data_IF_514257597899
#
_entry.id   IF_514257597899
#
_cell.length_a   1.000
_cell.length_b   1.000
_cell.length_c   1.000
_cell.angle_alpha   90.00
_cell.angle_beta   90.00
_cell.angle_gamma   90.00
#
_symmetry.space_group_name_H-M   'P 1'
#
loop_
_entity.id
_entity.type
_entity.pdbx_description
1 polymer ?
#
# COMPACT_ATOMS: atom_id res chain seq x y z
N UNK A 1 10.47 -15.96 -5.95
CA UNK A 1 10.03 -16.05 -6.81
C UNK A 1 9.61 -14.25 -7.21
N UNK A 2 8.21 -13.52 -7.01
CA UNK A 2 7.45 -12.50 -7.17
C UNK A 2 8.14 -11.46 -6.59
N UNK A 3 8.82 -11.50 -5.24
CA UNK A 3 9.77 -10.50 -4.63
C UNK A 3 11.45 -10.12 -6.01
N UNK A 4 11.51 -11.50 -6.40
CA UNK A 4 13.29 -10.86 -7.08
C UNK A 4 12.91 -10.49 -8.39
N UNK A 5 11.23 -10.38 -8.84
CA UNK A 5 10.82 -9.61 -9.78
C UNK A 5 10.27 -8.42 -9.74
N UNK A 6 9.94 -8.09 -8.60
CA UNK A 6 9.03 -6.61 -7.47
C UNK A 6 10.41 -5.63 -7.76
N UNK A 7 11.14 -6.59 -6.79
CA UNK A 7 12.72 -5.83 -6.25
C UNK A 7 13.57 -5.17 -7.34
N UNK A 8 13.85 -5.26 -8.65
CA UNK A 8 14.38 -4.53 -9.74
C UNK A 8 13.84 -3.75 -10.18
N UNK A 9 12.20 -3.97 -10.59
CA UNK A 9 11.81 -3.09 -11.02
C UNK A 9 11.38 -1.53 -10.10
N UNK A 10 11.22 -2.05 -8.54
CA UNK A 10 11.27 -0.91 -8.05
C UNK A 10 12.78 -0.07 -7.97
N UNK A 11 13.24 -0.63 -8.19
CA UNK A 11 15.07 -0.10 -7.84
C UNK A 11 15.16 0.78 -8.99
N UNK A 12 14.67 0.64 -10.22
CA UNK A 12 14.56 0.73 -11.31
C UNK A 12 13.51 1.99 -11.23
N UNK A 13 12.52 2.30 -11.32
CA UNK A 13 11.83 3.19 -11.39
C UNK A 13 12.47 4.30 -9.73
N UNK A 14 12.48 3.93 -9.01
CA UNK A 14 13.22 4.78 -7.60
C UNK A 14 14.32 5.73 -8.48
N UNK A 15 15.31 5.11 -9.39
CA UNK A 15 16.24 5.75 -10.36
C UNK A 15 15.72 6.85 -11.22
N UNK A 16 14.84 6.10 -12.10
CA UNK A 16 14.26 6.66 -13.04
C UNK A 16 13.44 7.79 -12.48
N UNK A 17 12.85 7.94 -11.86
CA UNK A 17 12.20 9.20 -10.69
C UNK A 17 12.92 10.26 -10.10
N UNK A 18 14.30 9.73 -9.56
CA UNK A 18 15.22 10.69 -9.16
C UNK A 18 16.06 11.12 -10.29
N UNK A 19 16.47 10.53 -11.09
CA UNK A 19 17.01 11.36 -12.46
C UNK A 19 16.24 12.10 -13.54
N UNK A 20 14.60 11.94 -13.28
CA UNK A 20 14.10 12.92 -14.06
C UNK A 20 13.79 14.25 -12.92
N UNK A 21 13.84 14.22 -11.77
CA UNK A 21 13.84 15.10 -11.12
C UNK A 21 14.89 16.13 -10.85
N UNK A 22 16.01 15.04 -10.42
CA UNK A 22 17.21 15.90 -10.96
C UNK A 22 17.79 16.97 -12.22
N UNK A 23 17.13 16.18 -12.86
CA UNK A 23 17.31 16.73 -14.03
C UNK A 23 16.42 18.13 -14.62
N UNK A 24 14.89 18.11 -14.25
CA UNK A 24 14.02 18.98 -13.91
C UNK A 24 14.38 20.49 -12.85
N UNK A 25 14.72 19.79 -11.81
CA UNK A 25 15.80 20.75 -11.02
C UNK A 25 16.99 21.41 -11.38
N UNK A 26 17.96 20.96 -11.91
CA UNK A 26 19.40 20.95 -12.51
C UNK A 26 18.38 22.66 -14.03
N UNK A 27 17.61 22.29 -14.97
CA UNK A 27 16.75 22.95 -16.29
C UNK A 27 16.35 24.08 -15.43
N UNK A 28 15.70 23.87 -14.31
CA UNK A 28 14.97 25.39 -13.57
C UNK A 28 16.17 26.43 -12.80
N UNK A 29 17.40 25.26 -12.10
CA UNK A 29 18.46 26.25 -11.91
C UNK A 29 19.10 27.26 -12.97
N UNK A 30 19.31 26.26 -14.15
CA UNK A 30 19.95 27.03 -15.33
C UNK A 30 19.18 27.68 -16.32
N UNK A 31 17.58 27.89 -16.18
CA UNK A 31 17.18 28.73 -16.60
C UNK A 31 17.41 30.34 -16.57
N UNK A 32 17.54 31.41 -17.64
CA UNK A 32 17.68 32.49 -17.51
C UNK A 32 16.47 33.38 -17.38
N UNK A 33 16.80 34.37 -16.49
CA UNK A 33 15.34 35.61 -16.34
C UNK A 33 14.03 35.58 -17.98
N UNK A 34 14.49 35.77 -18.42
CA UNK A 34 13.97 35.92 -19.66
C UNK A 34 13.40 34.46 -20.12
N UNK A 35 13.30 33.34 -20.16
CA UNK A 35 12.41 32.33 -20.40
C UNK A 35 11.63 31.85 -19.22
N UNK A 36 11.25 32.35 -17.85
CA UNK A 36 10.61 32.24 -17.06
C UNK A 36 9.13 31.92 -16.93
N UNK A 37 8.46 33.08 -17.67
CA UNK A 37 6.80 32.80 -18.35
C UNK A 37 6.55 31.49 -18.99
N UNK A 38 7.10 31.14 -20.21
CA UNK A 38 6.49 30.27 -20.97
C UNK A 38 7.35 28.75 -20.42
N UNK A 39 8.60 28.59 -19.92
CA UNK A 39 8.77 27.59 -19.44
C UNK A 39 8.55 27.37 -18.30
N UNK A 40 7.82 27.85 -17.07
CA UNK A 40 7.19 27.46 -15.96
C UNK A 40 5.98 26.49 -16.56
N UNK A 41 5.38 26.31 -17.22
CA UNK A 41 3.99 26.15 -17.54
C UNK A 41 4.39 24.67 -18.03
N UNK A 42 5.42 24.68 -18.64
CA UNK A 42 6.10 23.21 -19.14
C UNK A 42 6.81 22.41 -18.15
N UNK A 43 7.33 22.94 -17.33
CA UNK A 43 8.22 22.39 -16.29
C UNK A 43 6.99 21.79 -15.24
N UNK A 44 6.37 22.64 -14.87
CA UNK A 44 4.43 21.99 -13.96
C UNK A 44 4.20 21.06 -14.53
N UNK A 45 4.04 20.91 -15.55
CA UNK A 45 3.10 19.77 -16.50
C UNK A 45 4.36 18.83 -16.62
N UNK A 46 5.78 18.84 -16.36
CA UNK A 46 6.74 17.57 -16.93
C UNK A 46 6.65 17.10 -15.15
N UNK A 47 6.80 17.76 -13.98
CA UNK A 47 6.79 17.41 -12.29
C UNK A 47 5.27 16.75 -12.32
N UNK A 48 4.08 17.24 -12.30
CA UNK A 48 2.74 16.48 -12.57
C UNK A 48 2.83 15.41 -12.88
N UNK A 49 3.32 15.20 -14.17
CA UNK A 49 2.89 14.07 -15.06
C UNK A 49 4.49 13.35 -14.18
N UNK A 50 5.54 13.44 -13.44
CA UNK A 50 5.79 12.48 -12.69
C UNK A 50 5.63 11.94 -11.69
N UNK A 51 4.85 12.96 -10.82
CA UNK A 51 4.23 12.46 -9.61
C UNK A 51 3.38 11.66 -9.63
N UNK A 52 2.59 12.22 -10.88
CA UNK A 52 1.29 10.89 -11.42
C UNK A 52 1.85 10.00 -11.84
N UNK A 53 2.58 9.82 -12.48
CA UNK A 53 3.31 8.39 -12.62
C UNK A 53 3.86 7.35 -11.12
N UNK A 54 4.71 8.21 -10.62
CA UNK A 54 5.03 7.38 -9.20
C UNK A 54 3.57 7.20 -8.01
N UNK A 55 2.98 7.91 -8.46
CA UNK A 55 1.34 7.88 -7.91
C UNK A 55 0.27 6.59 -8.29
N UNK A 56 1.03 6.46 -9.29
CA UNK A 56 -0.14 5.10 -10.34
C UNK A 56 0.67 4.30 -10.03
N UNK A 57 1.92 4.48 -10.15
CA UNK A 57 2.79 2.87 -10.20
C UNK A 57 2.91 2.15 -8.74
N UNK A 58 3.41 3.48 -7.59
CA UNK A 58 3.05 2.93 -6.15
C UNK A 58 1.21 2.07 -6.26
N UNK A 59 0.19 2.74 -6.15
CA UNK A 59 -0.90 2.22 -6.32
C UNK A 59 -0.89 0.89 -6.30
N UNK A 60 -0.60 0.43 -8.03
CA UNK A 60 -0.85 -0.36 -9.07
C UNK A 60 -0.03 -1.49 -7.85
N UNK A 61 0.98 -1.47 -7.63
CA UNK A 61 2.25 -2.20 -6.90
C UNK A 61 1.45 -2.92 -5.34
N UNK A 62 1.02 -1.92 -4.73
CA UNK A 62 0.32 -1.98 -3.23
C UNK A 62 -0.70 -3.28 -3.55
N UNK A 63 -1.63 -2.83 -4.92
CA UNK A 63 -2.70 -3.78 -5.58
C UNK A 63 -1.92 -5.35 -5.58
N UNK A 64 -1.09 -4.99 -5.97
CA UNK A 64 -0.92 -5.92 -6.72
C UNK A 64 0.33 -7.08 -4.99
N UNK A 65 0.98 -6.62 -4.99
CA UNK A 65 1.29 -7.06 -3.36
C UNK A 65 0.33 -7.74 -2.06
N UNK A 66 -0.74 -6.90 -2.50
CA UNK A 66 -2.10 -7.28 -1.49
C UNK A 66 -2.69 -8.53 -2.12
N UNK A 67 -3.15 -8.84 -3.54
CA UNK A 67 -3.59 -9.99 -4.49
C UNK A 67 -2.90 -11.34 -4.18
N UNK A 68 -1.26 -10.67 -4.34
CA UNK A 68 0.18 -11.97 -4.03
C UNK A 68 -0.30 -12.62 -2.42
N UNK A 69 -0.46 -11.92 -1.64
CA UNK A 69 -0.96 -12.09 0.07
C UNK A 69 -2.17 -12.70 -0.02
N UNK A 70 -3.31 -12.71 -0.56
CA UNK A 70 -4.46 -13.10 -0.48
C UNK A 70 -4.49 -14.50 -1.13
N UNK A 71 -3.49 -14.78 -2.82
CA UNK A 71 -3.30 -15.88 -3.28
C UNK A 71 -3.03 -16.72 -2.25
N UNK A 72 -1.58 -16.72 -1.71
CA UNK A 72 -0.50 -17.42 -0.75
C UNK A 72 -1.71 -17.59 0.32
N UNK A 73 -2.34 -16.81 1.07
CA UNK A 73 -3.11 -17.45 2.21
C UNK A 73 -4.64 -18.48 2.16
N UNK A 74 -4.92 -17.97 0.96
CA UNK A 74 -5.85 -18.97 0.11
C UNK A 74 -5.15 -20.39 -0.55
N UNK A 75 -3.35 -21.03 -0.86
CA UNK A 75 -3.32 -21.64 -1.13
C UNK A 75 -3.06 -22.65 -0.06
N UNK A 76 -2.71 -21.78 1.34
CA UNK A 76 -1.99 -21.80 2.48
C UNK A 76 -3.40 -23.03 3.53
N UNK A 77 -4.31 -22.19 3.54
CA UNK A 77 -5.70 -22.50 3.91
C UNK A 77 -5.99 -24.10 3.12
N UNK A 78 -6.12 -24.29 1.76
CA UNK A 78 -6.10 -25.71 0.82
C UNK A 78 -5.20 -26.19 1.37
N UNK A 79 -3.65 -26.20 1.85
CA UNK A 79 -3.35 -27.27 2.14
C UNK A 79 -3.41 -27.75 3.66
N UNK A 80 -3.62 -26.80 4.48
CA UNK A 80 -3.69 -27.13 5.69
C UNK A 80 -4.98 -28.24 5.77
N UNK A 81 -5.99 -27.33 5.09
CA UNK A 81 -7.47 -28.53 4.93
C UNK A 81 -6.70 -29.76 4.74
N UNK A 82 -5.71 -30.31 4.17
CA UNK A 82 -5.34 -31.45 3.08
C UNK A 82 -4.64 -32.19 4.23
N UNK A 83 -3.81 -31.43 4.77
CA UNK A 83 -2.57 -31.96 5.76
C UNK A 83 -3.42 -32.44 6.86
N UNK A 84 -4.43 -31.87 7.39
CA UNK A 84 -5.50 -31.56 8.46
C UNK A 84 -6.05 -32.14 8.44
N UNK A 85 -6.72 -32.49 7.65
CA UNK A 85 -8.28 -33.13 7.13
C UNK A 85 -9.44 -32.14 8.05
N UNK A 86 -9.18 -31.23 7.57
CA UNK A 86 -10.40 -29.99 8.29
C UNK A 86 -11.48 -29.99 6.81
N UNK A 87 -12.66 -30.68 7.92
CA UNK A 87 -14.14 -31.23 6.97
C UNK A 87 -14.84 -29.62 6.24
N UNK A 88 -14.43 -28.28 6.22
CA UNK A 88 -14.72 -27.50 6.10
C UNK A 88 -14.07 -26.67 5.03
N UNK A 89 -14.40 -26.48 3.75
CA UNK A 89 -13.58 -25.52 3.04
C UNK A 89 -13.01 -23.99 3.49
N UNK A 90 -12.10 -23.13 3.03
CA UNK A 90 -12.30 -21.68 3.83
C UNK A 90 -13.30 -20.72 2.70
N UNK A 91 -13.75 -21.50 1.13
CA UNK A 91 -14.25 -20.71 0.99
C UNK A 91 -16.13 -20.84 1.56
N UNK A 92 -16.21 -22.02 2.08
CA UNK A 92 -17.58 -22.35 3.10
C UNK A 92 -17.92 -21.04 3.95
N UNK A 93 -16.49 -20.15 4.86
CA UNK A 93 -16.12 -19.53 5.40
C UNK A 93 -17.33 -18.19 5.18
N UNK A 94 -17.99 -17.83 6.25
CA UNK A 94 -18.48 -15.88 5.85
C UNK A 94 -16.85 -15.31 6.15
N UNK A 95 -17.44 -13.93 5.44
CA UNK A 95 -16.07 -12.85 5.18
C UNK A 95 -15.38 -13.10 3.97
N UNK A 96 -14.54 -12.14 3.11
CA UNK A 96 -13.85 -12.10 2.15
C UNK A 96 -12.36 -12.01 2.32
N UNK A 97 -11.80 -12.49 1.11
CA UNK A 97 -10.48 -11.80 1.06
C UNK A 97 -9.15 -12.29 2.29
N UNK A 98 -8.50 -11.69 2.48
CA UNK A 98 -7.23 -12.08 3.47
C UNK A 98 -7.99 -12.00 4.92
N UNK A 99 -9.08 -11.79 5.36
CA UNK A 99 -9.97 -11.71 6.71
C UNK A 99 -10.49 -13.27 6.69
N UNK A 100 -11.01 -13.44 5.68
CA UNK A 100 -11.29 -15.19 5.45
C UNK A 100 -9.90 -16.30 5.79
N UNK A 101 -9.34 -15.94 5.07
CA UNK A 101 -7.91 -16.64 5.10
C UNK A 101 -7.38 -16.59 6.94
N UNK A 102 -6.97 -15.55 7.16
CA UNK A 102 -6.49 -15.28 8.27
C UNK A 102 -7.22 -16.22 9.37
N UNK A 103 -8.80 -15.97 9.35
CA UNK A 103 -9.95 -16.90 10.80
C UNK A 103 -9.55 -18.12 10.01
N UNK A 104 -9.52 -18.34 9.24
CA UNK A 104 -9.64 -20.48 8.93
C UNK A 104 -8.36 -20.50 9.11
N UNK A 105 -6.95 -20.17 9.25
CA UNK A 105 -5.93 -20.33 9.27
C UNK A 105 -5.50 -20.44 10.88
N UNK A 106 -6.07 -19.49 11.43
CA UNK A 106 -6.12 -19.35 12.90
C UNK A 106 -7.07 -20.35 13.63
N UNK A 107 -8.26 -20.33 13.30
CA UNK A 107 -9.03 -21.48 13.71
C UNK A 107 -9.05 -22.91 13.72
N UNK A 108 -8.78 -23.48 12.32
CA UNK A 108 -9.17 -24.65 11.44
C UNK A 108 -7.68 -24.72 11.68
N UNK A 109 -6.68 -24.22 11.25
CA UNK A 109 -5.88 -24.57 11.11
C UNK A 109 -4.18 -24.48 11.79
N UNK A 110 -4.71 -23.66 12.92
CA UNK A 110 -4.15 -23.90 14.52
C UNK A 110 -2.45 -23.12 14.35
N UNK A 111 -2.72 -22.43 13.40
CA UNK A 111 -1.61 -21.50 13.00
C UNK A 111 -1.98 -19.76 14.11
N UNK A 112 -1.13 -18.98 14.10
CA UNK A 112 -1.17 -17.83 14.86
C UNK A 112 -0.40 -16.89 14.16
N UNK A 113 -1.76 -15.72 13.62
CA UNK A 113 -0.48 -14.38 12.98
C UNK A 113 -0.01 -13.71 14.84
N UNK A 114 0.85 -13.25 14.59
CA UNK A 114 1.56 -12.05 16.03
C UNK A 114 0.92 -11.25 15.79
N UNK A 115 0.78 -9.91 16.40
CA UNK A 115 0.22 -8.61 16.69
C UNK A 115 0.14 -7.87 15.49
N UNK A 116 1.71 -8.05 15.37
CA UNK A 116 1.94 -7.15 13.94
C UNK A 116 1.60 -7.59 12.67
N UNK A 117 1.93 -8.89 12.60
CA UNK A 117 1.70 -9.32 11.06
C UNK A 117 -0.14 -9.29 10.99
N UNK A 118 -1.25 -9.75 11.99
CA UNK A 118 -1.86 -9.48 11.64
C UNK A 118 -2.75 -7.55 11.42
N UNK A 119 -1.88 -6.87 12.51
CA UNK A 119 -1.88 -5.23 12.20
C UNK A 119 -2.13 -4.89 10.73
N UNK A 120 -0.70 -5.52 10.11
CA UNK A 120 0.00 -5.45 8.95
C UNK A 120 -1.07 -5.56 7.67
N UNK A 121 -1.56 -7.13 7.70
CA UNK A 121 -2.81 -7.18 6.92
C UNK A 121 -3.99 -6.58 7.14
N UNK A 122 -4.04 -6.21 8.48
CA UNK A 122 -5.77 -5.17 8.27
C UNK A 122 -5.25 -4.02 7.78
N UNK A 123 -4.35 -3.35 7.51
CA UNK A 123 -3.66 -1.96 7.56
C UNK A 123 -4.08 -1.94 6.13
N UNK A 124 -3.22 -3.18 5.84
CA UNK A 124 -2.70 -2.75 3.90
C UNK A 124 -4.35 -3.53 3.30
N UNK A 125 -5.14 -4.16 3.81
CA UNK A 125 -6.60 -4.60 3.33
C UNK A 125 -7.24 -3.29 3.03
N UNK A 126 -7.39 -2.68 4.36
CA UNK A 126 -8.07 -1.03 4.10
C UNK A 126 -7.10 -0.12 3.05
N UNK A 127 -6.08 0.28 2.66
CA UNK A 127 -5.12 1.22 1.92
C UNK A 127 -5.83 0.28 0.59
N UNK A 128 -5.39 -0.79 0.15
CA UNK A 128 -5.83 -1.82 -0.92
C UNK A 128 -7.15 -0.94 -1.50
N UNK A 129 -8.42 -1.07 -0.27
CA UNK A 129 -9.39 -0.88 -0.76
C UNK A 129 -10.08 0.72 -0.96
N UNK A 130 -9.54 1.80 -0.24
CA UNK A 130 -9.54 3.20 -0.50
C UNK A 130 -9.08 3.07 -2.37
N UNK A 131 -7.63 2.58 -2.29
CA UNK A 131 -7.21 2.83 -3.40
C UNK A 131 -7.95 2.23 -4.76
N UNK A 132 -8.43 0.96 -4.89
CA UNK A 132 -9.09 0.09 -5.69
C UNK A 132 -11.03 1.19 -6.05
N UNK A 133 -11.45 1.40 -4.99
CA UNK A 133 -12.60 1.66 -5.06
C UNK A 133 -12.37 3.34 -4.95
N UNK A 134 -11.67 4.28 -4.28
CA UNK A 134 -11.81 5.71 -4.15
C UNK A 134 -10.59 6.46 -4.54
N UNK A 135 -9.82 5.94 -4.95
CA UNK A 135 -8.38 5.94 -6.17
C UNK A 135 -7.51 6.93 -4.88
N UNK A 136 -7.81 6.83 -3.66
CA UNK A 136 -7.25 6.83 -2.61
C UNK A 136 -7.53 8.16 -1.75
N UNK A 137 -9.27 8.55 -2.09
CA UNK A 137 -9.82 9.62 -1.26
C UNK A 137 -10.03 8.68 -0.54
N UNK A 138 -10.56 9.45 1.05
CA UNK A 138 -10.88 9.29 2.36
C UNK A 138 -11.71 9.75 2.82
N UNK A 139 -12.69 10.31 1.46
CA UNK A 139 -14.27 10.78 1.93
C UNK A 139 -15.00 10.35 2.25
N UNK A 140 -15.47 8.86 1.85
CA UNK A 140 -16.31 7.96 1.75
C UNK A 140 -15.81 6.76 2.68
N UNK A 141 -14.16 6.73 3.53
CA UNK A 141 -13.36 5.19 4.29
C UNK A 141 -14.63 5.75 5.06
N UNK A 142 -15.12 4.41 5.53
CA UNK A 142 -15.31 3.81 6.88
C UNK A 142 -14.48 4.14 7.52
N UNK A 143 -15.28 4.50 9.05
CA UNK A 143 -14.27 4.85 10.51
C UNK A 143 -13.72 3.88 10.65
N UNK A 144 -13.79 2.53 10.38
CA UNK A 144 -13.06 1.54 10.78
C UNK A 144 -11.66 1.68 10.09
N UNK A 145 -11.57 1.36 9.10
CA UNK A 145 -10.81 1.30 7.90
C UNK A 145 -10.03 2.79 7.69
N UNK A 146 -10.59 3.77 8.33
CA UNK A 146 -10.05 5.23 8.19
C UNK A 146 -8.84 5.26 9.87
N UNK A 147 -9.21 4.70 10.85
CA UNK A 147 -8.42 4.81 11.48
C UNK A 147 -7.31 3.29 11.44
N UNK A 148 -7.52 2.64 10.93
CA UNK A 148 -6.51 1.62 10.20
C UNK A 148 -4.99 2.59 9.44
N UNK A 149 -6.05 3.36 8.64
CA UNK A 149 -4.99 3.97 7.62
C UNK A 149 -4.55 5.00 8.43
N UNK A 150 -4.87 5.74 9.16
CA UNK A 150 -4.26 6.68 10.10
C UNK A 150 -3.01 5.94 11.04
N UNK A 151 -3.37 4.92 11.52
CA UNK A 151 -2.23 4.54 12.29
C UNK A 151 -1.01 3.68 11.45
N UNK A 152 -1.28 3.10 9.99
CA UNK A 152 -0.10 3.00 9.55
C UNK A 152 0.91 4.10 8.80
N UNK A 153 -0.05 5.21 8.70
CA UNK A 153 0.61 6.48 8.12
C UNK A 153 1.38 6.72 9.09
N UNK A 154 1.51 6.79 10.81
CA UNK A 154 2.19 7.13 11.32
C UNK A 154 3.50 6.46 11.61
N UNK A 155 3.40 4.71 11.37
CA UNK A 155 4.58 3.68 11.52
C UNK A 155 5.24 3.86 10.27
N UNK A 156 4.34 3.75 9.00
CA UNK A 156 5.20 3.33 7.89
C UNK A 156 6.03 4.38 7.14
N UNK A 157 7.33 4.34 6.62
CA UNK A 157 7.36 5.13 5.90
C UNK A 157 6.70 5.26 4.53
N UNK A 158 7.10 6.42 4.05
CA UNK A 158 6.69 6.77 2.42
C UNK A 158 5.01 6.54 2.00
N UNK A 159 4.03 6.99 3.53
CA UNK A 159 2.46 6.61 3.77
C UNK A 159 2.35 7.78 4.30
N UNK A 160 1.69 8.75 3.37
CA UNK A 160 1.52 10.37 4.14
C UNK A 160 -0.60 10.27 3.94
N UNK A 161 -1.00 11.15 4.68
CA UNK A 161 -2.36 11.64 4.70
C UNK A 161 -2.42 12.99 4.34
N UNK A 162 -2.92 13.48 3.35
CA UNK A 162 -3.05 14.65 2.89
C UNK A 162 -4.41 14.91 3.50
N UNK A 163 -4.48 16.31 4.31
CA UNK A 163 -5.68 17.20 4.66
C UNK A 163 -6.46 18.24 4.09
N UNK A 164 -7.18 18.22 4.20
CA UNK A 164 -8.04 19.59 3.79
C UNK A 164 -8.18 20.34 4.92
N UNK A 165 -7.94 21.96 4.78
CA UNK A 165 -8.96 22.77 5.95
C UNK A 165 -9.76 22.87 5.80
N UNK A 166 -11.32 22.92 7.12
CA UNK A 166 -12.30 23.55 6.43
C UNK A 166 -12.47 24.55 7.67
N UNK A 167 -13.60 25.52 7.00
CA UNK A 167 -13.65 26.47 9.14
C UNK A 167 -15.26 25.67 9.09
N UNK A 168 -15.03 25.64 10.73
CA UNK A 168 -16.45 25.54 11.31
C UNK A 168 -17.09 26.44 12.17
N UNK A 169 -17.52 27.46 11.94
CA UNK A 169 -17.13 28.52 12.27
C UNK A 169 -16.20 29.55 12.54
N UNK A 170 -15.36 29.74 13.38
CA UNK A 170 -13.74 30.60 13.21
C UNK A 170 -13.33 29.19 13.90
N UNK A 171 -13.34 27.73 13.61
CA UNK A 171 -12.20 26.90 14.35
C UNK A 171 -11.88 26.06 12.87
N UNK A 172 -10.84 26.17 12.55
CA UNK A 172 -10.03 25.76 11.44
C UNK A 172 -10.24 24.15 11.99
N UNK A 173 -10.42 22.66 11.26
CA UNK A 173 -10.17 21.91 11.54
C UNK A 173 -9.71 21.18 9.96
N UNK A 174 -9.10 19.87 10.39
CA UNK A 174 -8.12 19.19 9.50
C UNK A 174 -8.86 18.35 9.13
N UNK A 175 -9.67 18.09 8.74
CA UNK A 175 -9.73 16.66 7.80
C UNK A 175 -9.00 15.28 6.79
N UNK A 176 -8.75 14.55 6.61
CA UNK A 176 -8.08 13.63 5.82
C UNK A 176 -8.83 13.70 4.78
N UNK A 177 -7.96 14.21 3.46
CA UNK A 177 -8.62 14.15 2.12
C UNK A 177 -8.12 13.07 1.17
N UNK A 178 -6.83 13.04 0.88
CA UNK A 178 -6.64 11.50 0.33
C UNK A 178 -4.81 10.77 1.28
N UNK A 179 -4.91 9.39 0.90
CA UNK A 179 -3.58 9.04 1.20
C UNK A 179 -2.60 8.90 0.16
N UNK A 180 -1.46 9.35 0.17
CA UNK A 180 -0.71 8.98 -0.12
C UNK A 180 0.91 7.99 -0.22
N UNK A 181 1.04 7.44 -1.61
CA UNK A 181 2.17 6.06 -1.15
C UNK A 181 3.18 6.45 -1.88
N UNK A 182 4.45 6.35 -1.52
CA UNK A 182 6.02 6.73 -2.12
C UNK A 182 6.68 5.60 -2.33
N UNK A 183 7.45 5.41 -2.97
CA UNK A 183 8.44 4.20 -3.31
C UNK A 183 9.00 3.33 -1.84
N UNK A 184 9.45 3.76 -0.64
CA UNK A 184 9.39 4.13 0.68
C UNK A 184 7.80 2.80 1.25
N UNK A 185 6.91 3.20 1.32
CA UNK A 185 6.45 2.88 1.83
C UNK A 185 5.77 0.99 0.90
N UNK A 186 6.09 1.04 -0.61
CA UNK A 186 6.21 -0.46 -1.45
C UNK A 186 7.09 -1.04 -0.69
N UNK A 187 8.73 -0.41 -0.51
CA UNK A 187 9.55 -1.58 0.26
C UNK A 187 9.46 -1.81 1.44
N UNK A 188 8.60 -1.33 1.87
CA UNK A 188 8.25 -1.62 3.69
C UNK A 188 7.28 -2.89 3.58
N UNK A 189 6.16 -2.71 2.56
CA UNK A 189 4.91 -3.43 2.73
C UNK A 189 5.46 -5.14 2.19
N UNK A 190 6.39 -4.88 0.79
CA UNK A 190 7.35 -6.48 0.41
C UNK A 190 7.72 -6.71 1.52
N UNK A 191 8.75 -6.15 2.64
CA UNK A 191 9.37 -6.27 3.55
C UNK A 191 8.33 -7.66 4.79
N UNK A 192 7.07 -6.30 5.22
CA UNK A 192 6.43 -6.74 5.87
C UNK A 192 5.56 -8.48 5.23
N UNK A 193 5.34 -8.16 4.24
CA UNK A 193 5.13 -9.51 3.18
C UNK A 193 5.53 -10.70 3.55
N UNK A 194 6.83 -10.51 3.47
CA UNK A 194 8.19 -11.58 3.90
C UNK A 194 7.88 -11.84 5.14
N UNK A 195 7.92 -11.44 6.29
CA UNK A 195 7.46 -11.58 7.25
C UNK A 195 6.61 -12.09 8.02
N UNK A 196 5.60 -11.99 7.70
CA UNK A 196 4.41 -12.65 7.84
C UNK A 196 4.19 -13.91 7.26
N UNK A 197 4.57 -14.46 5.72
CA UNK A 197 4.79 -15.62 5.54
C UNK A 197 6.07 -16.95 6.38
N UNK A 198 7.29 -15.62 6.45
CA UNK A 198 8.59 -16.55 7.38
C UNK A 198 7.72 -16.85 8.41
N UNK A 199 6.78 -16.10 9.56
CA UNK A 199 6.67 -16.76 10.49
C UNK A 199 5.85 -17.23 10.50
N UNK A 200 4.54 -17.65 9.83
CA UNK A 200 3.69 -18.47 9.34
C UNK A 200 4.47 -19.94 8.80
N UNK A 201 5.08 -19.93 8.16
CA UNK A 201 6.24 -21.08 7.61
C UNK A 201 7.12 -21.66 8.97
N UNK A 202 7.34 -20.91 9.76
CA UNK A 202 7.99 -21.78 10.84
C UNK A 202 7.22 -22.34 12.42
N UNK A 203 5.91 -22.10 11.78
CA UNK A 203 5.26 -22.82 12.51
C UNK A 203 4.77 -24.15 11.83
N UNK A 204 4.74 -24.47 10.78
CA UNK A 204 4.57 -25.44 10.51
C UNK A 204 6.14 -26.97 9.69
N UNK A 205 6.55 -26.01 10.22
CA UNK A 205 7.82 -27.31 10.26
C UNK A 205 8.48 -27.47 11.58
#
# INVERSE_FOLDING_TARGET
MYYEQISPMISYEKKRIIDSNTELQKKFEEGSDDIKDIDYDFYTDDWYLSELVEKTFCNSVIISIYTIIEKYLNELCINLKKIKGIPINYDDLTGQGVVRAIFYIEKLGGLKFCTQDSSFLSNINAIRNVIAHDNGELKNCKKGNLGKIINISQQAPGCKILEKNIYDGSILKKIPKRIELGLEFVEYCLTQSQSVFKNLFKQIT
#
